data_IF_366618021624
#
_entry.id   IF_366618021624
#
_cell.length_a   1.000
_cell.length_b   1.000
_cell.length_c   1.000
_cell.angle_alpha   90.00
_cell.angle_beta   90.00
_cell.angle_gamma   90.00
#
_symmetry.space_group_name_H-M   'P 1'
#
loop_
_entity.id
_entity.type
_entity.pdbx_description
1 polymer ?
#
# COMPACT_ATOMS: atom_id res chain seq x y z
N UNK A 1 -17.91 -1.10 37.77
CA UNK A 1 -18.07 -0.70 35.99
C UNK A 1 -16.41 -1.24 36.09
N UNK A 2 -15.89 -0.27 36.88
CA UNK A 2 -14.23 -0.69 35.87
C UNK A 2 -13.97 -2.46 35.90
N UNK A 3 -14.09 -2.93 37.43
CA UNK A 3 -13.96 -4.49 37.16
C UNK A 3 -14.64 -5.18 36.38
N UNK A 4 -16.00 -4.68 36.26
CA UNK A 4 -16.52 -4.82 34.92
C UNK A 4 -15.80 -5.11 33.13
N UNK A 5 -15.05 -3.99 32.97
CA UNK A 5 -14.46 -3.28 31.92
C UNK A 5 -13.38 -4.34 32.11
N UNK A 6 -12.53 -4.40 32.79
CA UNK A 6 -11.14 -5.27 33.08
C UNK A 6 -11.56 -6.58 32.77
N UNK A 7 -12.78 -7.30 32.86
CA UNK A 7 -13.20 -8.56 32.57
C UNK A 7 -13.47 -8.91 30.86
N UNK A 8 -14.28 -7.24 30.71
CA UNK A 8 -14.36 -7.48 29.04
C UNK A 8 -12.99 -7.47 28.42
N UNK A 9 -11.73 -6.67 28.80
CA UNK A 9 -10.75 -6.59 28.23
C UNK A 9 -9.69 -7.88 28.50
N UNK A 10 -9.98 -8.38 29.07
CA UNK A 10 -9.21 -10.10 29.46
C UNK A 10 -10.10 -10.90 28.39
N UNK A 11 -11.00 -11.10 28.35
CA UNK A 11 -11.81 -11.75 26.99
C UNK A 11 -11.87 -11.42 26.16
N UNK A 12 -11.49 -10.25 25.45
CA UNK A 12 -11.47 -9.50 24.25
C UNK A 12 -9.62 -9.46 23.95
N UNK A 13 -8.75 -9.42 24.54
CA UNK A 13 -7.44 -10.04 24.57
C UNK A 13 -7.28 -11.45 24.08
N UNK A 14 -7.89 -12.39 24.59
CA UNK A 14 -7.83 -13.56 23.91
C UNK A 14 -8.78 -14.04 22.84
N UNK A 15 -9.62 -13.02 22.56
CA UNK A 15 -10.56 -13.48 21.34
C UNK A 15 -9.87 -12.50 20.12
N UNK A 16 -9.33 -11.54 20.40
CA UNK A 16 -8.73 -11.12 18.95
C UNK A 16 -7.33 -11.14 18.92
N UNK A 17 -6.88 -10.72 17.74
CA UNK A 17 -5.43 -10.59 17.18
C UNK A 17 -4.93 -9.56 18.01
N UNK A 18 -3.92 -10.00 18.73
CA UNK A 18 -2.76 -8.96 19.53
C UNK A 18 -3.04 -7.49 19.03
N UNK A 19 -2.33 -7.55 18.00
CA UNK A 19 -2.61 -5.64 17.13
C UNK A 19 -3.97 -5.12 17.18
N UNK A 20 -4.88 -6.05 16.32
CA UNK A 20 -6.70 -5.57 16.91
C UNK A 20 -6.71 -5.02 18.06
N UNK A 21 -6.11 -5.73 19.22
CA UNK A 21 -6.58 -5.69 20.40
C UNK A 21 -5.89 -4.18 20.86
N UNK A 22 -4.72 -4.11 20.46
CA UNK A 22 -3.76 -2.84 21.37
C UNK A 22 -3.93 -2.06 20.43
N UNK A 23 -4.66 -1.58 19.57
CA UNK A 23 -5.05 -0.33 18.73
C UNK A 23 -6.53 0.41 18.83
N UNK A 24 -7.41 -0.86 19.03
CA UNK A 24 -8.91 -0.71 18.59
C UNK A 24 -9.23 -0.65 20.50
N UNK A 25 -9.09 -1.23 20.72
CA UNK A 25 -9.62 -2.18 22.81
C UNK A 25 -8.93 -1.68 23.59
N UNK A 26 -7.53 -1.55 23.75
CA UNK A 26 -6.45 -0.93 24.87
C UNK A 26 -6.80 0.48 25.11
N UNK A 27 -6.72 1.42 24.04
CA UNK A 27 -7.00 2.54 24.35
C UNK A 27 -8.39 3.40 24.84
N UNK A 28 -9.27 2.21 25.26
CA UNK A 28 -10.52 2.63 25.60
C UNK A 28 -10.60 3.03 27.44
N UNK A 29 -11.60 3.56 27.62
CA UNK A 29 -11.65 3.70 29.09
C UNK A 29 -12.55 3.86 29.58
N UNK A 30 -12.85 2.92 30.84
CA UNK A 30 -14.11 3.17 31.25
C UNK A 30 -14.73 4.31 32.21
N UNK A 31 -15.39 4.98 32.18
CA UNK A 31 -15.91 6.17 33.13
C UNK A 31 -17.54 5.95 33.65
N UNK A 32 -17.60 5.83 34.85
CA UNK A 32 -18.70 5.78 35.90
C UNK A 32 -19.97 7.40 35.38
N UNK A 33 -20.94 7.33 34.61
CA UNK A 33 -21.16 8.44 34.44
C UNK A 33 -22.81 8.45 35.27
N UNK A 34 -22.47 9.22 36.36
CA UNK A 34 -23.13 10.03 37.49
C UNK A 34 -25.21 9.56 36.81
N UNK A 35 -25.36 9.50 35.92
CA UNK A 35 -26.93 9.58 35.36
C UNK A 35 -27.11 8.36 34.99
N UNK A 36 -26.40 7.53 34.38
CA UNK A 36 -26.73 6.41 34.26
C UNK A 36 -25.86 5.36 35.34
N UNK A 37 -26.41 4.95 36.23
CA UNK A 37 -25.20 3.78 36.88
C UNK A 37 -25.04 2.79 35.97
N UNK A 38 -26.42 2.35 35.07
CA UNK A 38 -26.47 0.52 34.37
C UNK A 38 -25.77 0.39 33.32
N UNK A 39 -24.90 1.66 32.72
CA UNK A 39 -24.45 1.88 31.50
C UNK A 39 -23.45 1.59 31.77
N UNK A 40 -22.52 0.70 30.20
CA UNK A 40 -21.12 0.88 30.66
C UNK A 40 -20.28 1.83 29.72
N UNK A 41 -19.81 3.19 29.97
CA UNK A 41 -19.81 4.15 29.10
C UNK A 41 -18.22 4.08 29.00
N UNK A 42 -17.93 4.03 27.15
CA UNK A 42 -16.36 4.03 27.16
C UNK A 42 -15.93 4.85 26.33
N UNK A 43 -15.02 5.69 27.07
CA UNK A 43 -14.33 6.76 26.56
C UNK A 43 -13.60 6.45 25.38
N UNK A 44 -14.00 7.16 24.51
CA UNK A 44 -12.42 7.00 23.44
C UNK A 44 -11.88 7.91 23.05
N UNK A 45 -10.66 8.30 22.72
CA UNK A 45 -9.13 8.85 23.19
C UNK A 45 -9.42 9.85 21.45
N UNK A 46 -10.43 9.44 20.80
CA UNK A 46 -10.54 10.11 19.34
C UNK A 46 -11.57 9.71 18.43
N UNK A 47 -12.17 10.55 17.83
CA UNK A 47 -13.54 9.99 17.04
C UNK A 47 -13.48 8.55 15.85
N UNK A 48 -12.30 8.95 15.51
CA UNK A 48 -11.94 7.56 14.58
C UNK A 48 -12.46 6.23 15.52
N UNK A 49 -11.25 5.76 16.90
CA UNK A 49 -11.57 5.03 17.51
C UNK A 49 -13.42 5.10 17.78
N UNK A 50 -14.05 5.84 18.40
CA UNK A 50 -15.14 6.13 18.46
C UNK A 50 -15.93 5.39 17.98
N UNK A 51 -15.94 5.39 16.48
CA UNK A 51 -16.77 5.23 14.93
C UNK A 51 -16.60 3.94 14.73
N UNK A 52 -15.07 3.72 14.94
CA UNK A 52 -14.87 2.27 14.41
C UNK A 52 -15.17 0.96 15.07
N UNK A 53 -14.94 1.40 16.36
CA UNK A 53 -15.42 0.60 17.48
C UNK A 53 -16.76 0.59 17.87
N UNK A 54 -17.01 1.56 17.34
CA UNK A 54 -18.94 1.55 17.26
C UNK A 54 -19.39 0.34 16.31
N UNK A 55 -18.55 0.80 14.80
CA UNK A 55 -19.48 0.15 13.90
C UNK A 55 -18.86 -1.57 14.30
N UNK A 56 -17.75 -2.33 14.77
CA UNK A 56 -17.42 -3.64 14.54
C UNK A 56 -17.31 -4.18 15.68
N UNK A 57 -17.13 -3.61 16.91
CA UNK A 57 -16.72 -3.72 18.06
C UNK A 57 -18.17 -3.78 19.65
N UNK A 58 -19.27 -2.62 19.08
CA UNK A 58 -19.77 -2.37 19.85
C UNK A 58 -20.66 -3.40 20.35
N UNK A 59 -21.60 -4.22 19.40
CA UNK A 59 -22.33 -5.44 19.78
C UNK A 59 -21.36 -6.82 20.23
N UNK A 60 -20.46 -6.69 20.29
CA UNK A 60 -19.30 -7.99 20.94
C UNK A 60 -19.16 -7.52 22.17
N UNK A 61 -18.72 -5.93 22.62
CA UNK A 61 -18.02 -5.77 23.59
C UNK A 61 -19.80 -6.02 24.52
N UNK A 62 -20.67 -4.93 24.18
CA UNK A 62 -22.15 -5.47 24.46
C UNK A 62 -22.66 -7.20 25.40
N UNK A 63 -22.30 -7.94 24.03
CA UNK A 63 -22.05 -9.28 24.93
C UNK A 63 -21.39 -9.53 25.57
N UNK A 64 -19.92 -9.31 25.26
CA UNK A 64 -19.61 -10.09 26.42
C UNK A 64 -19.51 -9.36 28.08
N UNK A 65 -19.89 -7.88 27.88
CA UNK A 65 -20.43 -7.24 29.46
C UNK A 65 -22.03 -7.74 29.98
N UNK A 66 -22.76 -8.00 28.91
CA UNK A 66 -23.65 -8.81 29.47
C UNK A 66 -23.38 -10.53 30.48
N UNK A 67 -22.66 -11.30 29.60
CA UNK A 67 -22.05 -12.27 30.13
C UNK A 67 -21.49 -11.97 30.97
N UNK A 68 -20.30 -11.12 31.18
CA UNK A 68 -19.70 -10.47 32.87
C UNK A 68 -20.21 -9.45 33.89
N UNK A 69 -21.11 -9.61 33.50
CA UNK A 69 -22.24 -8.65 34.35
C UNK A 69 -23.80 -9.42 34.86
N UNK A 70 -23.70 -11.13 34.15
CA UNK A 70 -24.93 -11.43 34.44
C UNK A 70 -26.34 -10.51 34.34
N UNK A 71 -26.64 -9.43 33.19
CA UNK A 71 -27.66 -8.68 32.90
C UNK A 71 -27.10 -7.67 31.74
N UNK A 72 -28.50 -7.60 31.07
CA UNK A 72 -27.82 -7.00 29.66
C UNK A 72 -27.74 -5.39 30.17
N UNK A 73 -26.27 -5.54 29.56
CA UNK A 73 -25.61 -3.85 29.43
C UNK A 73 -25.65 -3.01 28.58
N UNK A 74 -26.50 -2.10 28.59
CA UNK A 74 -26.25 -0.40 27.57
C UNK A 74 -24.49 -0.37 27.37
N UNK A 75 -24.33 -0.53 26.50
CA UNK A 75 -22.91 0.09 26.26
C UNK A 75 -22.92 1.07 25.29
N UNK A 76 -22.01 2.25 25.64
CA UNK A 76 -21.83 4.39 25.23
C UNK A 76 -20.43 4.49 24.84
N UNK A 77 -20.57 4.44 23.90
CA UNK A 77 -19.11 5.52 23.24
C UNK A 77 -19.19 6.54 23.08
N UNK A 78 -18.04 7.68 24.26
CA UNK A 78 -18.03 8.74 24.12
C UNK A 78 -16.57 9.17 23.78
N UNK A 79 -16.57 10.43 23.64
CA UNK A 79 -15.52 11.00 23.19
C UNK A 79 -14.74 11.77 24.29
N UNK A 80 -13.17 11.55 24.54
CA UNK A 80 -12.44 11.99 25.66
C UNK A 80 -12.63 14.00 25.16
N UNK A 81 -13.18 14.45 26.54
CA UNK A 81 -12.99 15.65 26.89
C UNK A 81 -11.59 15.89 26.61
N UNK A 82 -11.08 16.87 25.56
CA UNK A 82 -9.88 17.37 25.35
C UNK A 82 -9.98 18.91 26.72
N UNK A 83 -9.11 18.75 27.69
CA UNK A 83 -8.84 19.59 28.28
C UNK A 83 -7.89 20.01 28.17
N UNK A 84 -7.53 21.41 27.46
CA UNK A 84 -5.80 21.62 26.80
C UNK A 84 -4.57 21.26 27.94
N UNK A 85 -3.80 19.99 27.62
CA UNK A 85 -2.92 20.31 28.17
C UNK A 85 -1.75 21.64 27.97
N UNK A 86 -1.22 22.40 29.26
CA UNK A 86 -0.15 23.79 28.92
C UNK A 86 0.91 23.05 27.97
N UNK A 87 1.41 23.94 26.76
CA UNK A 87 2.50 23.72 26.16
C UNK A 87 3.45 23.92 26.79
N UNK A 88 4.23 22.23 26.89
CA UNK A 88 5.49 22.02 26.87
C UNK A 88 6.27 22.79 25.70
N UNK A 89 7.54 23.55 26.25
CA UNK A 89 8.61 24.20 25.36
C UNK A 89 8.90 22.93 24.72
N UNK A 90 9.69 22.98 23.25
CA UNK A 90 10.45 22.16 22.90
C UNK A 90 11.40 21.89 23.21
N UNK A 91 11.83 20.85 24.25
CA UNK A 91 13.08 20.77 24.47
C UNK A 91 14.21 19.81 23.17
N UNK A 92 14.99 20.06 23.02
CA UNK A 92 16.12 20.27 21.89
C UNK A 92 16.41 18.94 22.18
N UNK A 93 16.20 17.75 21.21
CA UNK A 93 16.46 16.59 21.21
C UNK A 93 17.88 16.75 20.81
N UNK A 94 18.88 16.42 21.03
CA UNK A 94 19.94 16.14 19.97
C UNK A 94 19.61 15.77 19.15
N UNK A 95 20.17 15.93 18.05
CA UNK A 95 20.43 15.47 17.37
C UNK A 95 21.41 14.57 17.26
N UNK A 96 21.36 13.50 17.51
CA UNK A 96 22.83 12.69 17.26
C UNK A 96 22.97 12.04 15.31
N UNK A 97 23.85 13.10 14.86
CA UNK A 97 24.47 13.42 13.73
C UNK A 97 24.82 11.88 13.42
N UNK A 98 24.79 11.35 13.99
CA UNK A 98 25.79 9.84 13.44
C UNK A 98 26.14 10.02 11.98
N UNK A 99 27.64 10.79 11.40
CA UNK A 99 27.67 10.74 10.37
C UNK A 99 27.96 9.24 9.92
N UNK A 100 27.61 9.19 8.46
CA UNK A 100 26.97 7.79 7.50
C UNK A 100 28.53 7.27 7.73
N UNK A 101 28.44 6.08 8.14
CA UNK A 101 30.27 5.26 8.39
C UNK A 101 30.35 5.23 6.82
N UNK A 102 31.24 5.51 6.27
CA UNK A 102 32.46 5.24 5.28
C UNK A 102 31.97 4.34 4.16
N UNK A 103 31.52 3.24 4.84
CA UNK A 103 31.04 1.49 4.24
C UNK A 103 29.45 1.95 3.77
N UNK A 104 28.91 3.11 4.42
CA UNK A 104 27.24 3.04 3.69
C UNK A 104 27.17 4.09 2.96
N UNK A 105 28.14 5.07 2.57
CA UNK A 105 28.50 5.64 1.29
C UNK A 105 28.66 5.07 0.26
N UNK A 106 30.08 4.16 0.70
CA UNK A 106 30.11 3.14 -0.49
C UNK A 106 29.26 1.91 -1.07
N UNK A 107 28.70 1.47 0.26
CA UNK A 107 27.25 0.92 -0.56
C UNK A 107 25.77 1.35 -1.07
N UNK A 108 25.98 2.76 -1.21
CA UNK A 108 25.23 3.91 -2.05
C UNK A 108 23.66 3.53 -1.05
N UNK A 109 23.37 3.39 0.41
CA UNK A 109 22.21 3.18 1.18
C UNK A 109 22.19 4.16 1.67
N UNK A 110 20.49 4.28 1.95
CA UNK A 110 20.24 5.10 2.93
C UNK A 110 19.94 5.04 4.12
N UNK A 111 20.69 5.54 4.80
CA UNK A 111 20.71 5.31 6.42
C UNK A 111 18.92 5.39 7.06
N UNK A 112 18.28 5.90 6.87
CA UNK A 112 17.36 6.38 7.05
C UNK A 112 16.35 5.13 6.65
N UNK A 113 16.48 3.84 5.95
CA UNK A 113 15.67 2.80 5.60
C UNK A 113 16.34 1.11 6.73
N UNK A 114 15.77 1.48 7.49
CA UNK A 114 16.26 0.77 8.44
C UNK A 114 14.90 -0.23 8.37
N UNK A 115 15.13 -1.45 9.52
CA UNK A 115 14.06 -2.24 9.94
C UNK A 115 13.12 -2.06 11.36
N UNK A 116 13.92 -0.76 11.91
CA UNK A 116 12.54 -0.07 12.78
C UNK A 116 11.82 1.15 12.49
N UNK A 117 12.19 1.85 10.97
CA UNK A 117 11.51 2.35 10.30
C UNK A 117 10.30 1.90 9.08
N UNK A 118 10.80 0.36 9.22
CA UNK A 118 9.64 -0.40 8.34
C UNK A 118 8.55 -0.80 9.28
N UNK A 119 7.46 -0.72 8.77
CA UNK A 119 6.38 -0.40 9.30
C UNK A 119 5.96 -1.59 9.12
N UNK A 120 5.50 -2.85 9.80
CA UNK A 120 5.01 -4.28 9.92
C UNK A 120 3.37 -4.52 10.02
N UNK A 121 3.17 -4.99 8.88
CA UNK A 121 1.33 -5.59 9.22
C UNK A 121 1.60 -6.98 8.61
N UNK A 122 0.36 -7.52 8.01
CA UNK A 122 -0.25 -8.44 7.36
C UNK A 122 0.27 -8.60 6.10
N UNK A 123 0.28 -7.37 5.60
CA UNK A 123 0.99 -7.42 3.87
C UNK A 123 2.59 -7.80 3.87
N UNK A 124 3.20 -7.66 4.67
CA UNK A 124 4.71 -7.43 4.63
C UNK A 124 5.33 -8.28 5.46
N UNK A 125 4.07 -9.02 6.79
CA UNK A 125 5.02 -9.81 7.77
C UNK A 125 6.11 -10.44 7.18
N UNK A 126 5.67 -11.48 5.94
CA UNK A 126 6.56 -12.79 5.88
C UNK A 126 7.78 -11.73 4.69
N UNK A 127 7.75 -10.81 4.11
CA UNK A 127 9.36 -10.34 3.71
C UNK A 127 10.01 -10.27 4.72
N UNK A 128 9.23 -9.22 6.11
CA UNK A 128 10.54 -8.60 6.55
C UNK A 128 11.27 -9.51 7.31
N UNK A 129 10.17 -10.37 7.90
CA UNK A 129 10.82 -12.04 8.37
C UNK A 129 12.26 -12.70 7.95
N UNK A 130 11.55 -12.85 6.06
CA UNK A 130 12.49 -13.16 5.64
C UNK A 130 13.68 -12.20 5.31
N UNK A 131 14.02 -11.41 5.07
CA UNK A 131 14.61 -10.36 5.08
C UNK A 131 15.89 -10.21 6.25
N UNK A 132 14.71 -9.94 7.63
CA UNK A 132 15.60 -10.63 8.94
C UNK A 132 16.76 -11.74 8.96
N UNK A 133 16.60 -12.19 8.20
CA UNK A 133 16.85 -14.10 8.62
C UNK A 133 18.41 -14.00 7.47
N UNK A 134 18.12 -13.08 6.50
CA UNK A 134 19.26 -12.70 5.68
C UNK A 134 20.03 -12.03 5.93
N UNK A 135 19.84 -10.96 6.82
CA UNK A 135 20.56 -9.96 7.49
C UNK A 135 21.34 -10.39 8.61
N UNK A 136 20.88 -11.49 9.30
CA UNK A 136 21.35 -12.66 10.25
C UNK A 136 22.31 -13.24 9.63
N UNK A 137 22.03 -13.94 8.66
CA UNK A 137 22.70 -15.11 8.39
C UNK A 137 22.59 -15.28 6.46
N UNK A 138 23.76 -14.19 5.96
CA UNK A 138 23.64 -13.54 4.75
C UNK A 138 24.72 -15.04 4.06
N UNK A 139 24.25 -15.40 2.84
CA UNK A 139 24.58 -16.59 1.96
C UNK A 139 24.41 -18.18 2.75
N UNK A 140 23.60 -18.02 3.82
CA UNK A 140 23.44 -19.59 4.26
C UNK A 140 21.32 -19.40 4.44
N UNK A 141 20.94 -18.30 4.58
CA UNK A 141 19.66 -18.32 4.91
C UNK A 141 18.46 -17.84 3.18
N UNK A 142 18.06 -18.39 2.61
CA UNK A 142 17.46 -17.73 1.64
C UNK A 142 17.92 -17.21 0.72
N UNK A 143 18.93 -17.76 -0.11
CA UNK A 143 19.83 -17.38 -1.67
C UNK A 143 18.93 -17.53 -2.67
N UNK A 144 18.90 -17.22 -3.44
CA UNK A 144 18.66 -15.69 -3.82
C UNK A 144 17.36 -15.54 -2.14
N UNK A 145 17.23 -14.09 -2.34
CA UNK A 145 15.67 -13.50 -1.77
C UNK A 145 15.09 -12.59 -2.62
N UNK A 146 14.14 -13.53 -2.84
CA UNK A 146 13.45 -12.75 -3.96
C UNK A 146 12.13 -11.58 -3.43
N UNK A 147 12.20 -10.50 -3.77
CA UNK A 147 11.03 -9.88 -3.14
C UNK A 147 10.05 -9.09 -4.00
N UNK A 148 8.73 -9.43 -4.22
CA UNK A 148 7.89 -8.75 -5.26
C UNK A 148 6.91 -8.00 -4.82
N UNK A 149 6.18 -7.06 -5.62
CA UNK A 149 5.12 -6.59 -5.32
C UNK A 149 5.03 -5.48 -5.85
N UNK A 150 3.51 -4.90 -5.92
CA UNK A 150 3.32 -3.36 -6.70
C UNK A 150 4.48 -2.27 -6.75
N UNK A 151 4.44 -1.25 -7.20
CA UNK A 151 5.18 0.00 -7.32
C UNK A 151 4.50 0.58 -5.57
N UNK A 152 5.95 1.20 -5.39
CA UNK A 152 5.48 2.24 -4.19
C UNK A 152 5.62 1.38 -2.55
N UNK A 153 5.07 -0.10 -2.67
CA UNK A 153 4.71 -0.64 -1.50
C UNK A 153 6.04 -0.64 -0.65
N UNK A 154 7.01 -0.63 -0.92
CA UNK A 154 8.49 -0.86 0.33
C UNK A 154 9.61 -1.65 0.16
N UNK A 155 9.07 -2.03 -1.43
CA UNK A 155 10.81 -2.87 -1.39
C UNK A 155 12.00 -2.24 -1.54
N UNK A 156 12.08 -1.25 -1.86
CA UNK A 156 13.45 -0.61 -1.72
C UNK A 156 13.99 -0.17 -0.62
N UNK A 157 12.83 -0.15 0.70
CA UNK A 157 13.01 -0.21 1.88
C UNK A 157 13.72 -1.34 2.33
N UNK A 158 13.14 -2.08 2.31
CA UNK A 158 13.15 -3.52 3.06
C UNK A 158 14.46 -3.90 2.54
N UNK A 159 15.08 -3.93 1.16
CA UNK A 159 16.11 -3.94 0.30
C UNK A 159 17.37 -3.26 1.43
N UNK A 160 17.51 -1.93 1.53
CA UNK A 160 18.21 -1.08 1.91
C UNK A 160 18.51 -1.56 3.28
N UNK A 161 17.06 -1.97 4.15
CA UNK A 161 17.09 -2.40 5.41
C UNK A 161 18.07 -3.51 5.85
N UNK A 162 18.15 -4.34 5.02
CA UNK A 162 18.95 -5.91 5.05
C UNK A 162 20.49 -4.87 4.77
N UNK A 163 21.06 -4.40 3.85
CA UNK A 163 22.11 -3.76 3.55
C UNK A 163 22.66 -3.34 5.12
N UNK A 164 21.91 -1.77 5.64
CA UNK A 164 21.84 -0.91 6.60
C UNK A 164 22.41 -2.42 7.96
N UNK A 165 21.56 -3.31 8.07
CA UNK A 165 21.46 -4.10 8.91
C UNK A 165 23.40 -4.74 9.31
N UNK A 166 22.92 -5.73 7.99
CA UNK A 166 24.51 -6.31 7.56
C UNK A 166 25.96 -4.94 7.80
N UNK A 167 25.81 -4.07 6.95
CA UNK A 167 26.84 -3.02 7.50
C UNK A 167 27.29 -2.44 9.20
N UNK A 168 26.02 -2.38 9.71
CA UNK A 168 25.96 -2.24 11.51
C UNK A 168 26.72 -3.34 11.57
N UNK A 169 26.40 -4.45 11.22
CA UNK A 169 27.05 -5.95 12.11
C UNK A 169 28.57 -6.61 11.49
N UNK A 170 28.75 -6.01 10.30
CA UNK A 170 30.01 -6.35 9.55
C UNK A 170 30.32 -5.33 8.92
N UNK A 171 31.00 -4.35 9.81
CA UNK A 171 31.65 -3.03 9.03
C UNK A 171 32.76 -3.50 7.52
N UNK A 172 33.28 -4.59 7.71
CA UNK A 172 34.30 -4.64 6.46
C UNK A 172 33.40 -5.40 5.16
N UNK A 173 32.30 -5.96 5.89
CA UNK A 173 31.67 -6.55 4.49
C UNK A 173 31.65 -5.85 3.60
N UNK A 174 31.34 -6.14 1.84
CA UNK A 174 31.63 -5.41 0.34
C UNK A 174 30.28 -5.47 -0.06
N UNK A 175 29.45 -3.94 0.70
CA UNK A 175 27.79 -4.55 -0.12
C UNK A 175 27.67 -3.67 -1.16
N UNK A 176 26.80 -4.18 -1.84
CA UNK A 176 26.48 -3.02 -2.91
C UNK A 176 24.88 -2.99 -3.61
N UNK A 177 24.38 -1.53 -2.78
CA UNK A 177 23.12 -1.56 -3.33
C UNK A 177 22.78 -0.91 -4.95
N UNK A 178 22.23 -1.61 -5.82
CA UNK A 178 22.09 -0.71 -7.11
C UNK A 178 20.91 -1.14 -7.87
N UNK A 179 20.21 -0.09 -8.58
CA UNK A 179 19.11 -0.45 -9.41
C UNK A 179 19.36 -1.23 -10.66
N UNK A 180 18.61 -2.35 -11.42
CA UNK A 180 19.15 -2.28 -12.42
C UNK A 180 19.11 -1.97 -13.81
N UNK A 181 18.81 -0.89 -13.85
CA UNK A 181 18.81 0.25 -14.58
C UNK A 181 20.63 0.90 -14.84
N UNK A 182 20.66 0.76 -13.56
CA UNK A 182 22.27 1.79 -13.37
C UNK A 182 23.11 0.46 -13.22
N UNK A 183 22.87 -0.91 -13.06
CA UNK A 183 23.91 -1.69 -13.35
C UNK A 183 23.92 -2.64 -15.27
N UNK A 184 22.98 -2.10 -15.66
CA UNK A 184 23.10 -2.23 -17.39
C UNK A 184 24.08 -0.86 -17.63
N UNK A 185 24.01 0.42 -17.33
CA UNK A 185 24.45 1.45 -16.88
C UNK A 185 26.31 1.15 -17.25
N UNK A 186 26.58 0.73 -16.10
CA UNK A 186 27.68 0.37 -15.56
C UNK A 186 28.23 -0.49 -16.63
N UNK A 187 27.72 -1.50 -17.17
CA UNK A 187 28.31 -2.83 -17.85
C UNK A 187 28.55 -2.42 -19.09
N UNK A 188 27.71 -1.31 -19.81
CA UNK A 188 27.71 -0.88 -21.39
C UNK A 188 29.26 0.13 -20.79
N UNK A 189 29.50 0.78 -19.75
CA UNK A 189 30.56 1.42 -19.78
C UNK A 189 31.58 0.52 -19.79
N UNK A 190 31.79 -0.15 -18.93
CA UNK A 190 32.90 -1.31 -18.59
C UNK A 190 33.01 -1.95 -20.07
N UNK A 191 32.45 -2.19 -21.15
CA UNK A 191 32.78 -2.84 -22.14
C UNK A 191 33.45 -1.64 -23.12
N UNK A 192 32.76 -0.16 -23.08
CA UNK A 192 33.56 0.94 -23.92
C UNK A 192 34.69 0.94 -23.37
N UNK A 193 35.33 1.12 -22.34
CA UNK A 193 36.34 1.44 -21.62
C UNK A 193 37.10 0.23 -21.37
N UNK A 194 36.93 -1.46 -22.16
CA UNK A 194 37.99 -1.81 -21.97
C UNK A 194 38.20 -2.97 -20.40
N UNK A 195 37.02 -2.22 -19.61
CA UNK A 195 37.24 -2.52 -17.93
C UNK A 195 36.40 -3.47 -18.12
N UNK A 196 36.20 -4.69 -18.49
CA UNK A 196 35.16 -5.50 -18.24
C UNK A 196 35.74 -6.66 -17.05
N UNK A 197 36.97 -6.57 -17.26
CA UNK A 197 37.36 -7.58 -16.02
C UNK A 197 37.55 -7.03 -14.50
N UNK A 198 37.96 -5.94 -14.68
CA UNK A 198 37.46 -4.84 -13.48
C UNK A 198 36.30 -4.71 -13.16
N UNK A 199 35.09 -5.07 -13.93
CA UNK A 199 34.06 -5.06 -13.40
C UNK A 199 33.48 -6.58 -12.81
N UNK A 200 33.77 -7.50 -13.88
CA UNK A 200 33.68 -8.86 -13.10
C UNK A 200 34.32 -8.93 -11.79
N UNK A 201 35.75 -8.83 -11.24
CA UNK A 201 36.10 -8.94 -9.95
C UNK A 201 35.24 -8.08 -8.77
N UNK A 202 35.18 -6.68 -9.24
CA UNK A 202 34.55 -6.33 -8.82
C UNK A 202 33.03 -6.57 -7.96
N UNK A 203 32.45 -7.00 -8.99
CA UNK A 203 31.03 -7.96 -8.69
C UNK A 203 31.10 -9.17 -8.02
N UNK A 204 32.13 -9.96 -8.37
CA UNK A 204 31.92 -11.51 -7.99
C UNK A 204 32.99 -10.97 -6.39
N UNK A 205 33.64 -9.74 -6.07
CA UNK A 205 34.05 -9.85 -4.81
C UNK A 205 33.03 -9.59 -3.91
N UNK A 206 31.93 -9.17 -3.90
CA UNK A 206 30.80 -9.07 -3.43
C UNK A 206 30.46 -9.74 -2.24
N UNK A 207 30.02 -9.15 -0.92
CA UNK A 207 29.31 -9.78 0.05
C UNK A 207 27.81 -10.45 0.01
N UNK A 208 27.20 -8.74 -0.26
CA UNK A 208 26.13 -9.13 -0.61
C UNK A 208 26.08 -8.00 -1.19
N UNK A 209 24.97 -8.61 -2.76
CA UNK A 209 24.59 -7.99 -3.86
C UNK A 209 23.42 -7.59 -3.91
N UNK A 210 22.59 -6.38 -3.42
CA UNK A 210 21.20 -5.70 -3.33
C UNK A 210 20.55 -5.20 -4.78
N UNK A 211 20.10 -6.09 -5.59
CA UNK A 211 19.64 -5.42 -6.70
C UNK A 211 17.84 -4.98 -6.48
N UNK A 212 18.07 -3.77 -7.30
CA UNK A 212 16.10 -3.08 -7.08
C UNK A 212 15.66 -3.05 -8.68
N UNK A 213 14.67 -3.50 -8.75
CA UNK A 213 13.83 -3.27 -10.23
C UNK A 213 14.22 -4.58 -11.01
N UNK A 214 14.31 -5.41 -10.85
CA UNK A 214 15.42 -6.50 -12.10
C UNK A 214 14.90 -6.84 -13.19
N UNK A 215 13.46 -6.46 -13.60
CA UNK A 215 12.66 -6.39 -14.33
C UNK A 215 12.82 -4.99 -15.56
N UNK A 216 14.25 -4.13 -14.71
CA UNK A 216 14.81 -3.48 -16.31
C UNK A 216 15.92 -4.38 -16.93
N UNK A 217 15.92 -5.43 -16.64
CA UNK A 217 17.09 -6.81 -17.70
C UNK A 217 15.71 -7.08 -18.77
N UNK A 218 14.60 -6.89 -18.59
CA UNK A 218 13.67 -7.69 -19.94
C UNK A 218 14.37 -7.18 -21.37
N UNK A 219 14.59 -8.11 -22.09
CA UNK A 219 14.59 -8.04 -23.52
C UNK A 219 15.92 -7.33 -23.45
N UNK A 220 17.14 -7.49 -22.79
CA UNK A 220 18.43 -6.59 -22.70
C UNK A 220 19.39 -8.25 -22.30
N UNK A 221 19.44 -9.26 -23.40
CA UNK A 221 20.17 -10.53 -23.77
C UNK A 221 21.25 -10.40 -22.80
N UNK A 222 22.24 -9.63 -23.76
CA UNK A 222 23.45 -9.19 -23.18
C UNK A 222 23.84 -8.89 -21.48
N UNK A 223 22.82 -8.35 -21.52
CA UNK A 223 22.81 -7.67 -19.39
C UNK A 223 22.44 -9.01 -18.78
N UNK A 224 21.81 -9.82 -19.00
CA UNK A 224 20.56 -10.85 -18.75
C UNK A 224 22.25 -11.84 -18.46
N UNK A 225 23.17 -12.02 -19.53
CA UNK A 225 24.57 -12.72 -19.53
C UNK A 225 25.18 -12.96 -18.45
N UNK A 226 25.71 -11.56 -18.51
CA UNK A 226 26.70 -11.22 -17.80
C UNK A 226 26.17 -12.00 -16.24
N UNK A 227 24.49 -11.03 -15.94
CA UNK A 227 24.51 -10.75 -14.94
C UNK A 227 24.18 -12.66 -14.25
N UNK A 228 23.27 -13.41 -15.08
CA UNK A 228 23.59 -14.51 -14.64
C UNK A 228 25.26 -15.09 -14.57
N UNK A 229 26.05 -15.09 -15.02
CA UNK A 229 27.74 -15.44 -14.87
C UNK A 229 28.09 -15.02 -13.26
N UNK A 230 27.53 -13.07 -13.02
CA UNK A 230 28.06 -12.91 -11.68
C UNK A 230 26.95 -13.47 -10.63
N UNK A 231 25.74 -13.96 -10.81
CA UNK A 231 25.11 -14.01 -9.87
C UNK A 231 25.63 -16.14 -9.42
N UNK A 232 25.79 -16.64 -10.68
CA UNK A 232 26.27 -17.88 -10.24
C UNK A 232 27.40 -18.07 -9.55
N UNK A 233 28.51 -16.70 -9.91
CA UNK A 233 29.60 -16.97 -8.89
C UNK A 233 29.33 -16.50 -7.81
N UNK A 234 28.56 -15.40 -7.28
CA UNK A 234 28.20 -15.19 -6.08
C UNK A 234 27.48 -16.61 -5.47
N UNK A 235 26.32 -17.06 -5.68
CA UNK A 235 25.83 -18.03 -5.23
C UNK A 235 26.85 -19.12 -5.31
N UNK A 236 27.99 -19.64 -5.28
CA UNK A 236 28.79 -20.88 -5.81
C UNK A 236 29.73 -20.40 -4.13
N UNK A 237 29.80 -18.90 -3.99
CA UNK A 237 31.00 -18.64 -2.91
C UNK A 237 30.14 -18.25 -2.00
N UNK A 238 28.92 -18.71 -1.82
CA UNK A 238 27.62 -18.35 -0.39
C UNK A 238 27.67 -16.94 -0.30
N UNK A 239 28.11 -16.18 -1.53
CA UNK A 239 27.15 -14.52 -1.46
C UNK A 239 26.10 -14.58 -1.27
N UNK A 240 25.34 -13.14 -0.32
CA UNK A 240 24.22 -13.18 -0.21
C UNK A 240 23.93 -12.32 -1.61
N UNK A 241 22.31 -12.73 -2.04
CA UNK A 241 22.10 -11.99 -3.05
C UNK A 241 20.51 -11.61 -2.96
N UNK A 242 20.11 -10.13 -2.90
CA UNK A 242 18.48 -10.01 -2.76
C UNK A 242 18.05 -9.31 -3.75
N UNK A 243 16.81 -9.62 -4.39
CA UNK A 243 16.55 -9.25 -6.07
C UNK A 243 14.49 -8.50 -5.51
N UNK A 244 14.49 -7.16 -6.43
CA UNK A 244 13.38 -7.22 -5.93
C UNK A 244 12.69 -6.81 -7.57
N UNK A 245 11.31 -7.06 -7.62
CA UNK A 245 10.60 -7.04 -8.96
C UNK A 245 9.27 -6.59 -8.46
N UNK A 246 8.62 -5.56 -9.97
CA UNK A 246 7.07 -5.28 -8.98
C UNK A 246 5.91 -6.42 -9.84
N UNK A 247 6.45 -7.92 -10.17
CA UNK A 247 5.59 -8.42 -10.44
C UNK A 247 6.30 -10.35 -9.77
N UNK A 248 5.52 -11.46 -9.65
CA UNK A 248 6.34 -12.56 -9.94
C UNK A 248 7.38 -13.29 -11.29
N UNK A 249 8.35 -14.01 -10.47
CA UNK A 249 9.29 -14.07 -11.28
C UNK A 249 8.74 -14.87 -12.56
N UNK A 250 7.98 -15.55 -12.48
CA UNK A 250 7.24 -16.38 -14.28
C UNK A 250 6.63 -15.52 -15.35
N UNK A 251 5.95 -14.27 -14.36
CA UNK A 251 5.66 -13.20 -15.08
C UNK A 251 6.00 -12.18 -15.35
N UNK A 252 7.30 -11.82 -15.32
CA UNK A 252 8.26 -11.36 -16.11
C UNK A 252 8.97 -11.69 -17.55
N UNK A 253 7.72 -10.79 -18.56
CA UNK A 253 8.09 -10.91 -19.81
C UNK A 253 9.18 -10.28 -20.44
N UNK A 254 10.41 -11.01 -21.24
CA UNK A 254 11.84 -11.10 -21.98
C UNK A 254 12.73 -10.92 -20.99
N UNK A 255 12.37 -11.71 -19.90
CA UNK A 255 13.51 -12.38 -18.92
C UNK A 255 13.75 -13.85 -19.55
N UNK A 256 15.34 -13.84 -19.45
CA UNK A 256 15.68 -15.51 -20.08
C UNK A 256 15.09 -16.86 -18.75
N UNK A 257 14.71 -17.34 -19.50
CA UNK A 257 13.95 -18.78 -18.14
C UNK A 257 14.91 -19.02 -17.26
N UNK A 258 16.71 -19.47 -18.05
CA UNK A 258 17.57 -19.58 -17.08
C UNK A 258 17.70 -18.75 -15.55
N UNK A 259 17.17 -17.32 -15.98
CA UNK A 259 17.71 -16.52 -14.74
C UNK A 259 16.29 -16.66 -14.02
N UNK A 260 15.08 -16.80 -14.32
CA UNK A 260 13.80 -17.02 -13.89
C UNK A 260 13.90 -18.53 -12.84
N UNK A 261 14.59 -19.36 -13.00
CA UNK A 261 14.82 -20.82 -12.39
C UNK A 261 15.79 -20.55 -11.31
N UNK A 262 16.66 -19.84 -11.50
CA UNK A 262 17.31 -18.93 -10.25
C UNK A 262 17.35 -18.10 -9.85
N UNK A 263 15.83 -17.18 -9.91
CA UNK A 263 15.18 -16.49 -9.29
C UNK A 263 14.43 -17.41 -8.08
N UNK A 264 13.77 -18.36 -8.56
CA UNK A 264 13.08 -19.35 -7.47
C UNK A 264 13.12 -20.31 -6.89
N UNK A 265 14.92 -20.62 -7.28
CA UNK A 265 15.64 -21.30 -6.53
C UNK A 265 15.77 -21.14 -4.79
N UNK A 266 15.70 -19.78 -4.74
CA UNK A 266 16.03 -19.33 -3.11
C UNK A 266 14.50 -19.12 -2.81
N UNK A 267 14.37 -18.28 -1.65
CA UNK A 267 12.78 -17.54 -1.07
C UNK A 267 12.18 -16.46 -2.08
N UNK A 268 11.01 -16.61 -2.40
CA UNK A 268 10.33 -15.49 -2.95
C UNK A 268 9.24 -15.19 -2.62
N UNK A 269 9.09 -14.07 -2.00
CA UNK A 269 8.49 -13.38 -0.96
C UNK A 269 7.29 -12.33 -1.95
N UNK A 270 6.15 -12.23 -1.41
CA UNK A 270 5.40 -10.86 -1.50
C UNK A 270 5.22 -9.68 -0.98
N UNK A 271 5.04 -8.61 -1.01
CA UNK A 271 4.30 -7.71 -0.53
C UNK A 271 3.40 -6.70 -0.85
N UNK A 272 2.42 -6.98 -0.40
CA UNK A 272 1.00 -6.70 -0.72
C UNK A 272 0.50 -5.56 -0.40
N UNK A 273 -0.82 -5.00 -0.83
CA UNK A 273 -1.10 -3.25 -0.80
C UNK A 273 -1.32 -3.35 1.01
N UNK A 274 -0.50 -2.35 1.85
CA UNK A 274 -0.88 -2.12 3.03
C UNK A 274 -2.86 -1.57 3.65
N UNK A 275 -3.68 -2.66 4.68
CA UNK A 275 -4.87 -2.60 4.70
C UNK A 275 -4.62 -0.94 5.31
N UNK A 276 -6.06 -0.68 6.07
CA UNK A 276 -5.86 0.97 6.42
C UNK A 276 -5.24 1.10 7.41
N UNK A 277 -5.03 0.32 8.69
CA UNK A 277 -4.51 0.68 9.80
C UNK A 277 -3.07 0.47 9.59
N UNK A 278 -2.80 -0.58 8.63
CA UNK A 278 -0.91 -0.38 8.55
C UNK A 278 -1.01 0.87 7.62
N UNK A 279 -1.94 1.41 7.30
CA UNK A 279 -2.11 3.03 6.36
C UNK A 279 -1.49 3.88 6.77
N UNK A 280 -2.41 4.12 8.18
CA UNK A 280 -2.21 5.09 9.30
C UNK A 280 -0.94 4.82 9.90
N UNK A 281 -0.99 3.90 10.64
CA UNK A 281 0.18 3.55 11.37
C UNK A 281 1.90 3.95 10.08
N UNK A 282 1.89 3.69 9.04
CA UNK A 282 3.62 4.34 7.99
C UNK A 282 2.73 5.77 8.09
N UNK A 283 1.60 6.36 8.29
CA UNK A 283 1.66 7.91 8.14
C UNK A 283 2.40 8.48 9.20
N UNK A 284 1.54 8.10 10.37
CA UNK A 284 1.84 8.15 11.87
C UNK A 284 4.11 7.89 11.98
N UNK A 285 4.29 7.11 11.66
CA UNK A 285 6.15 6.53 11.62
C UNK A 285 6.75 7.89 10.64
N UNK A 286 6.07 8.27 9.45
CA UNK A 286 6.78 9.23 8.17
C UNK A 286 6.84 10.71 9.16
N UNK A 287 5.42 11.00 9.47
CA UNK A 287 5.63 12.27 10.37
C UNK A 287 6.37 12.65 11.57
N UNK A 288 6.84 11.35 12.24
CA UNK A 288 7.38 10.92 13.34
C UNK A 288 8.98 11.05 12.84
N UNK A 289 9.70 10.53 11.87
CA UNK A 289 10.11 10.91 11.16
C UNK A 289 10.84 12.00 10.63
N UNK A 290 10.09 12.94 10.47
CA UNK A 290 9.62 14.38 10.09
C UNK A 290 9.95 15.39 11.37
N UNK A 291 10.00 14.92 12.31
CA UNK A 291 9.62 15.71 13.53
C UNK A 291 8.61 16.00 13.89
N UNK A 292 7.35 15.77 13.33
CA UNK A 292 6.15 16.36 13.30
C UNK A 292 4.91 15.32 14.22
N UNK A 293 4.72 15.85 15.23
CA UNK A 293 3.67 14.76 16.17
C UNK A 293 2.22 15.44 15.32
N UNK A 294 1.80 14.04 14.49
CA UNK A 294 0.77 14.59 13.85
C UNK A 294 -0.51 13.59 14.54
N UNK A 295 -1.42 14.54 14.34
CA UNK A 295 -2.65 13.75 15.05
C UNK A 295 -3.68 12.49 14.50
N UNK A 296 -3.85 11.59 15.24
CA UNK A 296 -4.30 10.42 14.46
C UNK A 296 -5.59 10.61 13.61
N UNK A 297 -6.00 11.49 13.76
CA UNK A 297 -8.02 12.10 12.78
C UNK A 297 -6.84 12.09 11.49
N UNK A 298 -5.88 12.88 11.19
CA UNK A 298 -5.48 13.18 10.29
C UNK A 298 -4.41 12.46 9.51
N UNK A 299 -3.75 11.63 9.72
CA UNK A 299 -3.50 10.23 9.52
C UNK A 299 -4.31 9.40 8.91
N UNK A 300 -5.47 8.90 9.80
CA UNK A 300 -6.96 8.15 9.15
C UNK A 300 -7.05 8.78 8.25
N UNK A 301 -7.21 9.94 7.86
CA UNK A 301 -7.98 11.05 6.66
C UNK A 301 -7.08 10.50 5.33
N UNK A 302 -5.92 10.82 5.64
CA UNK A 302 -4.66 10.76 4.35
C UNK A 302 -5.01 9.23 3.88
N UNK A 303 -4.86 8.23 5.34
CA UNK A 303 -4.49 6.35 4.96
C UNK A 303 -6.18 6.29 4.17
N UNK A 304 -6.83 6.87 4.62
CA UNK A 304 -8.33 6.81 3.81
C UNK A 304 -8.83 6.74 2.47
N UNK A 305 -8.38 7.88 2.21
CA UNK A 305 -8.36 8.88 0.66
C UNK A 305 -7.39 8.47 -0.52
N UNK A 306 -6.23 7.73 0.19
CA UNK A 306 -5.18 7.75 -0.49
C UNK A 306 -4.67 5.68 -0.43
N UNK A 307 -5.28 5.35 -1.08
CA UNK A 307 -5.32 3.78 -0.53
C UNK A 307 -4.70 3.04 -2.17
N UNK A 308 -3.42 3.62 -2.67
CA UNK A 308 -2.99 3.37 -4.32
C UNK A 308 -1.32 2.65 -3.62
N UNK A 309 -0.77 3.62 -3.01
CA UNK A 309 0.45 3.03 -2.38
C UNK A 309 1.06 3.48 -1.46
N UNK A 310 2.23 3.45 -1.08
CA UNK A 310 3.08 4.41 0.19
C UNK A 310 3.62 5.29 0.25
N UNK A 311 4.60 5.20 -1.61
CA UNK A 311 4.74 6.25 -1.99
C UNK A 311 3.91 7.56 -2.07
N UNK A 312 2.54 7.38 -2.45
CA UNK A 312 1.76 8.29 -2.80
C UNK A 312 1.00 8.68 -1.34
N UNK A 313 1.18 7.69 -0.22
CA UNK A 313 0.68 7.85 1.25
C UNK A 313 1.69 9.33 1.69
N UNK A 314 3.29 8.93 1.69
CA UNK A 314 4.26 9.97 2.27
C UNK A 314 3.97 11.40 0.80
N UNK A 315 3.71 11.63 -0.15
CA UNK A 315 3.55 12.64 -1.28
C UNK A 315 2.45 13.48 -0.42
N UNK A 316 0.95 12.44 -0.27
CA UNK A 316 0.34 13.27 0.73
C UNK A 316 0.34 13.74 1.92
N UNK A 317 1.28 13.11 2.58
CA UNK A 317 1.36 13.94 4.05
C UNK A 317 2.66 14.90 3.66
N UNK A 318 3.87 14.49 2.93
CA UNK A 318 4.71 16.06 2.76
C UNK A 318 3.63 16.97 2.06
N UNK A 319 2.39 16.62 1.03
CA UNK A 319 2.20 18.30 0.82
C UNK A 319 1.13 18.52 1.68
N UNK A 320 0.61 17.67 2.95
CA UNK A 320 -0.18 18.47 4.26
C UNK A 320 0.74 19.01 4.88
N UNK A 321 2.14 18.42 5.55
CA UNK A 321 2.89 18.74 5.94
C UNK A 321 3.72 20.39 5.61
N UNK A 322 3.69 20.69 4.28
CA UNK A 322 4.22 21.45 3.64
C UNK A 322 3.28 22.67 3.77
N UNK A 323 1.78 22.29 3.40
CA UNK A 323 0.68 23.43 3.06
C UNK A 323 0.77 23.96 4.75
N UNK A 324 0.84 23.10 6.06
CA UNK A 324 0.51 23.66 7.28
C UNK A 324 1.40 24.62 7.61
N UNK A 325 3.04 24.26 7.21
CA UNK A 325 4.42 25.09 7.36
C UNK A 325 4.14 26.57 6.15
N UNK A 326 3.46 26.16 5.08
CA UNK A 326 3.24 27.61 4.80
C UNK A 326 2.72 28.68 4.72
N UNK A 327 1.27 28.51 5.56
CA UNK A 327 0.11 29.26 6.01
C UNK A 327 0.33 29.33 7.46
N UNK A 328 0.94 28.92 8.13
CA UNK A 328 1.94 29.02 9.30
C UNK A 328 0.87 28.75 10.14
N UNK A 329 -0.42 27.56 10.30
CA UNK A 329 -1.72 27.38 11.27
C UNK A 329 -0.91 26.13 11.94
N UNK A 330 -1.95 25.78 12.53
CA UNK A 330 -1.16 24.40 13.28
C UNK A 330 -2.44 23.34 12.32
N UNK A 331 -1.42 22.46 12.66
CA UNK A 331 -1.93 21.02 11.73
C UNK A 331 -3.67 20.81 12.21
N UNK A 332 -4.51 21.13 11.22
CA UNK A 332 -5.34 20.90 11.72
C UNK A 332 -6.44 19.71 10.66
N UNK A 333 -7.63 18.80 10.57
CA UNK A 333 -8.27 18.22 9.67
C UNK A 333 -8.92 18.61 8.57
N UNK A 334 -8.88 20.17 8.89
CA UNK A 334 -9.54 21.07 7.83
C UNK A 334 -8.19 21.68 6.55
N UNK A 335 -7.07 22.06 7.46
CA UNK A 335 -6.39 22.02 6.72
C UNK A 335 -5.69 20.78 5.26
N UNK A 336 -6.00 19.59 6.37
CA UNK A 336 -5.72 18.08 5.64
C UNK A 336 -6.51 17.86 4.35
N UNK A 337 -7.76 18.38 4.20
CA UNK A 337 -8.18 18.61 3.64
C UNK A 337 -8.07 19.52 2.44
N UNK A 338 -8.04 21.12 2.85
CA UNK A 338 -7.42 21.66 1.70
C UNK A 338 -6.37 21.40 1.06
N UNK A 339 -5.38 20.87 1.57
CA UNK A 339 -4.19 20.33 1.47
C UNK A 339 -4.05 19.35 0.03
N UNK A 340 -5.19 18.54 0.45
CA UNK A 340 -5.43 17.08 -0.41
C UNK A 340 -6.15 17.50 -1.55
N UNK A 341 -7.58 19.03 -1.85
CA UNK A 341 -8.60 19.18 -2.49
C UNK A 341 -8.10 18.29 -3.64
N UNK A 342 -7.23 18.21 -4.79
CA UNK A 342 -7.13 17.91 -5.72
C UNK A 342 -6.96 16.56 -5.70
N UNK A 343 -6.20 15.25 -4.92
CA UNK A 343 -6.50 13.89 -4.60
C UNK A 343 -7.76 13.67 -4.25
N UNK A 344 -8.70 14.42 -3.74
CA UNK A 344 -9.84 13.80 -3.09
C UNK A 344 -10.80 14.00 -4.49
N UNK A 345 -10.55 15.01 -5.31
CA UNK A 345 -11.41 15.69 -6.34
C UNK A 345 -11.15 14.16 -7.54
N UNK A 346 -9.87 14.00 -7.61
CA UNK A 346 -9.75 12.80 -8.23
C UNK A 346 -10.19 11.36 -8.14
N UNK A 347 -10.00 11.56 -6.81
CA UNK A 347 -10.87 10.25 -5.94
C UNK A 347 -12.04 10.34 -6.18
N UNK A 348 -12.97 11.60 -6.20
CA UNK A 348 -14.68 11.53 -6.34
C UNK A 348 -14.80 11.65 -7.52
N UNK A 349 -13.76 11.69 -8.48
CA UNK A 349 -14.00 11.49 -9.97
C UNK A 349 -13.86 9.66 -10.52
N UNK A 350 -14.08 9.03 -9.20
CA UNK A 350 -13.92 7.58 -9.83
C UNK A 350 -15.33 7.45 -10.32
N UNK A 351 -15.14 6.91 -11.60
CA UNK A 351 -15.97 6.83 -12.86
C UNK A 351 -17.23 5.80 -11.98
N UNK A 352 -18.45 6.00 -11.27
CA UNK A 352 -19.25 5.06 -10.13
C UNK A 352 -20.07 4.93 -12.36
N UNK A 353 -20.98 3.80 -11.59
CA UNK A 353 -21.66 3.21 -12.87
C UNK A 353 -22.69 4.26 -13.02
N UNK A 354 -23.24 4.65 -12.10
CA UNK A 354 -24.40 5.47 -12.00
C UNK A 354 -23.85 7.07 -13.21
N UNK A 355 -22.75 7.60 -12.85
CA UNK A 355 -21.89 8.40 -13.71
C UNK A 355 -21.75 7.93 -15.11
N UNK A 356 -21.89 6.77 -15.52
CA UNK A 356 -21.34 5.60 -16.95
C UNK A 356 -22.59 6.00 -17.71
N UNK A 357 -23.40 5.43 -16.60
CA UNK A 357 -25.18 5.67 -17.14
C UNK A 357 -25.51 6.74 -17.50
N UNK A 358 -25.53 7.57 -16.63
CA UNK A 358 -26.10 9.07 -16.89
C UNK A 358 -25.07 9.47 -17.74
N UNK A 359 -24.21 9.78 -18.04
CA UNK A 359 -23.31 10.78 -19.23
C UNK A 359 -23.83 9.47 -20.40
N UNK A 360 -23.72 8.67 -20.48
CA UNK A 360 -24.22 7.60 -21.74
C UNK A 360 -25.64 7.90 -22.25
N UNK A 361 -26.38 7.72 -21.26
CA UNK A 361 -27.79 8.43 -21.65
C UNK A 361 -28.14 9.82 -22.16
N UNK A 362 -27.49 10.37 -22.05
CA UNK A 362 -27.30 12.24 -22.05
C UNK A 362 -26.77 12.03 -23.65
N UNK A 363 -25.60 11.82 -23.64
CA UNK A 363 -24.73 11.67 -25.04
C UNK A 363 -26.06 10.88 -26.21
N UNK A 364 -26.74 9.82 -25.70
CA UNK A 364 -27.95 9.05 -27.14
C UNK A 364 -28.93 9.76 -26.47
N UNK A 365 -28.90 10.74 -25.65
CA UNK A 365 -30.67 11.55 -25.65
C UNK A 365 -31.29 9.99 -25.33
N UNK A 366 -31.04 9.28 -24.27
CA UNK A 366 -32.36 8.71 -23.76
C UNK A 366 -32.40 9.14 -22.46
N UNK A 367 -32.97 8.42 -21.69
CA UNK A 367 -33.36 8.78 -20.24
C UNK A 367 -32.48 7.52 -19.19
N UNK A 368 -32.12 8.12 -17.89
CA UNK A 368 -31.38 7.51 -17.60
C UNK A 368 -32.02 6.11 -16.92
N UNK A 369 -33.19 6.42 -16.62
CA UNK A 369 -34.12 4.97 -16.29
C UNK A 369 -34.30 3.80 -17.27
N UNK A 370 -33.87 4.28 -18.71
CA UNK A 370 -33.90 3.43 -19.28
C UNK A 370 -32.51 2.24 -19.58
N UNK A 371 -31.71 2.56 -18.97
CA UNK A 371 -30.51 1.67 -18.79
C UNK A 371 -31.02 0.66 -17.63
N UNK A 372 -31.81 0.74 -17.30
CA UNK A 372 -32.69 -0.49 -15.79
C UNK A 372 -33.64 -1.05 -16.90
N UNK A 373 -34.28 -0.45 -17.54
CA UNK A 373 -35.64 -1.05 -18.60
C UNK A 373 -35.22 -2.38 -18.94
N UNK A 374 -36.03 -3.18 -18.65
CA UNK A 374 -36.17 -4.43 -20.11
C UNK A 374 -36.53 -4.32 -21.44
N UNK A 375 -36.63 -2.44 -21.58
CA UNK A 375 -36.91 -2.96 -23.16
C UNK A 375 -35.43 -3.21 -23.95
N UNK A 376 -36.14 -3.09 -24.91
CA UNK A 376 -34.92 -4.24 -26.13
C UNK A 376 -34.64 -3.21 -27.55
N UNK A 377 -35.79 -2.35 -27.71
CA UNK A 377 -34.96 -1.41 -28.85
C UNK A 377 -33.97 -0.87 -29.03
N UNK A 378 -33.37 -0.82 -30.17
CA UNK A 378 -32.03 -0.39 -30.85
C UNK A 378 -31.62 0.66 -30.07
N UNK A 379 -32.50 1.64 -29.67
CA UNK A 379 -32.11 3.12 -29.46
C UNK A 379 -31.58 3.23 -28.22
N UNK A 380 -32.49 1.74 -27.55
CA UNK A 380 -32.02 2.05 -26.28
C UNK A 380 -31.27 0.98 -25.58
N UNK A 381 -30.88 -0.35 -26.50
CA UNK A 381 -30.45 -1.42 -26.41
C UNK A 381 -28.73 -1.53 -26.45
N UNK A 382 -28.77 -0.33 -27.77
CA UNK A 382 -27.02 -0.27 -27.99
C UNK A 382 -26.22 0.83 -26.98
N UNK A 383 -27.19 1.96 -26.51
CA UNK A 383 -26.29 2.35 -25.65
C UNK A 383 -25.67 1.81 -24.34
N UNK A 384 -27.01 0.86 -23.95
CA UNK A 384 -27.03 0.31 -22.78
C UNK A 384 -25.79 -0.85 -23.04
N UNK A 385 -25.72 -1.33 -23.95
CA UNK A 385 -24.30 -2.18 -24.59
C UNK A 385 -23.26 -1.23 -24.52
N UNK A 386 -23.04 -0.29 -24.71
CA UNK A 386 -21.63 0.44 -24.68
C UNK A 386 -21.79 1.15 -23.33
N UNK A 387 -22.87 1.59 -22.55
CA UNK A 387 -22.95 1.59 -20.65
C UNK A 387 -21.77 0.52 -20.07
N UNK A 388 -22.08 -0.34 -20.35
CA UNK A 388 -22.01 -2.18 -19.75
C UNK A 388 -20.73 -1.80 -20.13
N UNK A 389 -19.87 -1.57 -21.20
CA UNK A 389 -18.35 -1.87 -21.81
C UNK A 389 -17.85 -0.72 -21.14
N UNK A 390 -18.07 0.31 -21.06
CA UNK A 390 -17.47 1.54 -20.52
C UNK A 390 -17.50 0.65 -18.79
N UNK A 391 -18.30 0.48 -18.29
CA UNK A 391 -18.26 0.14 -16.94
C UNK A 391 -16.97 -1.05 -16.50
N UNK A 392 -17.18 -2.22 -17.22
CA UNK A 392 -16.50 -3.07 -17.68
C UNK A 392 -14.67 -2.47 -17.84
N UNK A 393 -14.60 -1.85 -18.75
CA UNK A 393 -13.65 -1.02 -18.71
C UNK A 393 -13.00 0.24 -18.09
N UNK A 394 -13.75 0.41 -17.30
CA UNK A 394 -13.33 1.80 -16.39
C UNK A 394 -13.97 2.07 -15.06
N UNK A 395 -14.35 0.86 -14.82
CA UNK A 395 -14.76 0.32 -12.97
C UNK A 395 -13.76 -0.62 -12.82
N UNK A 396 -13.34 -1.33 -11.58
CA UNK A 396 -13.14 -2.83 -11.25
C UNK A 396 -14.34 -3.59 -10.50
N UNK A 397 -15.31 -3.10 -11.45
CA UNK A 397 -16.60 -3.95 -11.44
C UNK A 397 -16.74 -5.56 -11.96
N UNK A 398 -17.10 -6.46 -11.22
CA UNK A 398 -17.21 -8.16 -11.70
C UNK A 398 -18.48 -7.67 -12.56
N UNK A 399 -18.34 -8.73 -13.78
CA UNK A 399 -19.46 -8.73 -14.88
C UNK A 399 -21.07 -9.10 -14.15
N UNK A 400 -21.04 -9.83 -12.96
CA UNK A 400 -22.18 -9.76 -12.13
C UNK A 400 -22.96 -8.55 -11.52
N UNK A 401 -22.10 -7.48 -10.61
CA UNK A 401 -22.42 -6.34 -10.01
C UNK A 401 -22.56 -5.58 -11.42
N UNK A 402 -22.14 -5.19 -12.25
CA UNK A 402 -21.99 -4.46 -13.38
C UNK A 402 -23.74 -4.88 -14.00
N UNK A 403 -24.08 -6.18 -13.99
CA UNK A 403 -25.28 -6.63 -14.10
C UNK A 403 -26.37 -6.34 -13.11
N UNK A 404 -25.78 -6.22 -12.04
CA UNK A 404 -27.14 -5.84 -11.23
C UNK A 404 -27.26 -4.06 -11.23
N UNK A 405 -26.36 -3.83 -11.35
CA UNK A 405 -26.20 -2.23 -11.55
C UNK A 405 -27.41 -1.72 -13.02
N UNK A 406 -27.12 -2.48 -13.95
CA UNK A 406 -27.96 -2.48 -15.28
C UNK A 406 -29.34 -3.21 -14.95
N UNK A 407 -30.26 -3.31 -14.03
CA UNK A 407 -31.40 -3.67 -14.08
C UNK A 407 -31.39 -5.34 -13.56
N UNK A 408 -30.71 -6.02 -12.73
CA UNK A 408 -30.47 -7.29 -12.12
C UNK A 408 -30.56 -8.28 -13.70
N UNK A 409 -29.61 -8.09 -14.64
CA UNK A 409 -29.13 -8.48 -15.81
C UNK A 409 -28.06 -9.57 -15.33
N UNK A 410 -28.45 -10.62 -15.96
CA UNK A 410 -27.45 -12.04 -15.65
C UNK A 410 -25.79 -11.57 -16.51
N UNK A 411 -25.44 -12.07 -15.78
CA UNK A 411 -23.60 -11.62 -16.21
C UNK A 411 -23.25 -12.41 -17.56
N UNK A 412 -23.47 -12.80 -18.14
CA UNK A 412 -23.60 -13.41 -19.75
C UNK A 412 -24.69 -12.55 -20.47
N UNK A 413 -25.35 -11.89 -20.28
CA UNK A 413 -25.79 -10.41 -20.59
C UNK A 413 -24.99 -9.50 -20.55
N UNK A 414 -23.99 -9.06 -19.69
CA UNK A 414 -23.10 -8.06 -19.73
C UNK A 414 -21.99 -8.62 -20.33
N UNK A 415 -21.23 -9.74 -20.74
CA UNK A 415 -20.27 -10.01 -21.24
C UNK A 415 -20.29 -10.48 -22.66
N UNK A 416 -21.84 -10.72 -23.33
CA UNK A 416 -22.05 -10.54 -24.49
C UNK A 416 -22.52 -9.27 -25.17
N UNK A 417 -22.75 -7.94 -24.30
CA UNK A 417 -22.69 -6.80 -24.33
C UNK A 417 -21.19 -6.09 -24.61
N UNK A 418 -20.39 -6.59 -23.86
CA UNK A 418 -18.80 -6.23 -24.28
C UNK A 418 -18.63 -6.73 -25.07
N UNK A 419 -18.34 -8.17 -25.80
CA UNK A 419 -17.99 -8.58 -26.71
C UNK A 419 -18.93 -8.00 -27.81
N UNK A 420 -20.31 -7.79 -28.37
CA UNK A 420 -21.04 -7.33 -29.59
C UNK A 420 -19.96 -5.43 -29.51
N UNK A 421 -19.80 -4.98 -28.39
CA UNK A 421 -19.49 -3.75 -28.75
C UNK A 421 -18.00 -3.50 -28.93
N UNK A 422 -17.17 -4.53 -28.62
CA UNK A 422 -15.97 -4.69 -29.31
C UNK A 422 -15.45 -5.17 -31.06
N UNK A 423 -16.57 -6.06 -31.01
CA UNK A 423 -17.11 -6.51 -32.59
C UNK A 423 -17.25 -5.47 -33.27
N UNK A 424 -17.99 -4.19 -32.98
CA UNK A 424 -18.78 -3.62 -33.66
C UNK A 424 -18.08 -2.16 -33.91
N UNK A 425 -16.83 -2.03 -32.34
CA UNK A 425 -16.24 -1.05 -32.99
C UNK A 425 -15.39 -1.06 -33.99
N UNK A 426 -14.36 -2.57 -34.44
CA UNK A 426 -13.71 -2.93 -35.42
C UNK A 426 -14.65 -2.50 -36.84
N UNK A 427 -16.01 -2.24 -36.71
CA UNK A 427 -16.95 -2.45 -38.13
C UNK A 427 -17.25 -1.08 -38.35
N UNK A 428 -17.79 -0.35 -37.12
CA UNK A 428 -18.53 0.94 -37.03
C UNK A 428 -17.70 1.92 -36.49
N UNK A 429 -16.92 3.00 -37.83
CA UNK A 429 -16.00 4.17 -37.47
C UNK A 429 -16.85 5.00 -36.34
N UNK A 430 -18.10 5.56 -36.55
CA UNK A 430 -19.28 6.15 -35.94
C UNK A 430 -19.41 5.43 -34.62
N UNK A 431 -19.64 4.39 -34.65
CA UNK A 431 -19.54 4.15 -32.72
C UNK A 431 -18.12 3.48 -32.42
N UNK A 432 -17.16 3.63 -32.55
CA UNK A 432 -15.59 3.40 -32.14
C UNK A 432 -15.36 5.45 -31.94
N UNK A 433 -15.48 6.43 -32.74
CA UNK A 433 -15.32 7.53 -32.37
C UNK A 433 -16.25 7.88 -31.38
N UNK A 434 -17.84 7.59 -30.80
CA UNK A 434 -18.59 7.52 -29.97
C UNK A 434 -18.34 6.65 -28.28
N UNK A 435 -17.83 5.47 -28.63
CA UNK A 435 -16.99 5.13 -27.12
C UNK A 435 -15.87 6.00 -26.83
N UNK A 436 -14.95 6.39 -27.84
CA UNK A 436 -13.73 6.90 -27.36
C UNK A 436 -14.18 8.42 -26.97
N UNK A 437 -15.10 9.46 -27.22
CA UNK A 437 -15.43 10.45 -26.84
C UNK A 437 -16.41 10.76 -25.48
N UNK A 438 -17.07 9.40 -25.28
CA UNK A 438 -17.81 8.83 -23.99
C UNK A 438 -16.63 8.59 -23.14
N UNK A 439 -15.15 7.33 -23.16
CA UNK A 439 -14.50 7.45 -22.65
C UNK A 439 -13.50 8.86 -21.71
N UNK A 440 -13.28 9.75 -22.96
CA UNK A 440 -12.65 10.74 -22.30
C UNK A 440 -13.61 11.59 -22.08
N UNK A 441 -14.87 11.66 -22.31
CA UNK A 441 -15.77 12.62 -21.25
C UNK A 441 -15.79 11.92 -19.18
N UNK A 442 -15.22 10.68 -19.26
CA UNK A 442 -15.46 9.95 -17.86
C UNK A 442 -14.49 10.16 -17.36
N UNK A 443 -13.19 10.51 -18.24
CA UNK A 443 -11.87 10.23 -17.42
C UNK A 443 -11.45 11.67 -17.31
N UNK A 444 -12.15 13.26 -18.13
CA UNK A 444 -12.05 14.33 -17.38
C UNK A 444 -11.27 14.62 -18.48
#
# INVERSE_FOLDING_TARGET
>A
MHSLWDACLRRMEQELPAQQFATWIRPLTAEVHAVEPDALVLVAPNRFVLEWVRERFASRIGRIAAEAGGREIAVRLVLARTVPAPARAPSAVPRSGTEPSPNLERARLNPSFTFESFVTGKANQLARAAALQVAENPGLSYNPLFIYGGVGLGKTHLVQAIGNALAAQRPQARIRYIHAEQYVTELVRAYQQKSFDDFKRYYHSLDLLLIDDIQFFSNKDRTQEEFFYAFNALVEAHKQIVITCDTYPKEITGMQERLISRFGWGLTVAIEAPELEMRVAIVLKKAEAEGVALHEDIAFFIAKHVRSNVRELEGALKKVLAFARFTGRELSLDQAREALRDILNVANRQITVEGIQKTVADYFKIKAADMHSKRRTRNIARPRQVAMALAKDLTQMSLPEIGEAFGNRDHTTVLHACRTVATLRKKDQALNRDYHVLEQTLKG
#
